data_IF_813521366884
#
_entry.id   IF_813521366884
#
_cell.length_a   1.000
_cell.length_b   1.000
_cell.length_c   1.000
_cell.angle_alpha   90.00
_cell.angle_beta   90.00
_cell.angle_gamma   90.00
#
_symmetry.space_group_name_H-M   'P 1'
#
loop_
_entity.id
_entity.type
_entity.pdbx_description
1 polymer ?
#
# COMPACT_ATOMS: atom_id res chain seq x y z
N UNK A 1 -10.48 -21.29 -6.96
CA UNK A 1 -11.15 -20.91 -5.63
C UNK A 1 -11.32 -19.28 -5.50
N UNK A 2 -12.26 -18.66 -5.01
CA UNK A 2 -12.74 -17.84 -4.70
C UNK A 2 -13.28 -17.42 -3.20
N UNK A 3 -12.92 -16.41 -2.29
CA UNK A 3 -13.04 -16.50 -1.07
C UNK A 3 -13.88 -14.85 -1.09
N UNK A 4 -14.55 -14.81 -0.15
CA UNK A 4 -14.97 -13.66 1.01
C UNK A 4 -14.61 -13.09 2.34
N UNK A 5 -14.06 -12.48 2.82
CA UNK A 5 -14.04 -11.91 3.99
C UNK A 5 -14.61 -10.93 4.44
N UNK A 6 -15.29 -10.95 5.76
CA UNK A 6 -16.34 -10.49 6.81
C UNK A 6 -15.79 -10.05 7.65
N UNK A 7 -15.88 -8.51 8.34
CA UNK A 7 -15.32 -7.98 9.00
C UNK A 7 -16.55 -7.83 10.23
N UNK A 8 -16.34 -8.24 11.84
CA UNK A 8 -17.46 -8.53 12.51
C UNK A 8 -16.92 -6.92 13.54
N UNK A 9 -17.68 -5.80 13.76
CA UNK A 9 -17.23 -5.19 14.80
C UNK A 9 -18.13 -3.96 14.52
N UNK A 10 -18.46 -3.28 15.62
CA UNK A 10 -19.45 -1.96 14.93
C UNK A 10 -18.21 -0.95 14.54
N UNK A 11 -17.20 -0.64 15.82
CA UNK A 11 -16.38 -0.13 16.44
C UNK A 11 -15.42 -0.03 14.65
N UNK A 12 -15.63 -0.74 13.88
CA UNK A 12 -15.13 -0.37 12.67
C UNK A 12 -16.33 -0.33 11.35
N UNK A 13 -17.68 -0.07 11.67
CA UNK A 13 -18.40 0.99 10.94
C UNK A 13 -18.69 1.86 11.40
N UNK A 14 -18.30 2.12 12.86
CA UNK A 14 -18.10 3.73 13.51
C UNK A 14 -16.83 4.74 12.93
N UNK A 15 -16.13 3.70 12.47
CA UNK A 15 -14.60 3.96 12.01
C UNK A 15 -13.56 4.60 12.77
N UNK A 16 -13.96 3.84 14.28
CA UNK A 16 -12.63 4.24 15.30
C UNK A 16 -11.72 3.21 14.95
N UNK A 17 -11.73 2.12 14.50
CA UNK A 17 -10.37 1.57 13.99
C UNK A 17 -10.13 1.37 12.40
N UNK A 18 -9.26 0.72 11.95
CA UNK A 18 -9.21 0.56 10.51
C UNK A 18 -9.18 -1.08 10.23
N UNK A 19 -9.48 -1.41 9.69
CA UNK A 19 -9.49 -2.75 9.23
C UNK A 19 -8.17 -3.48 8.86
N UNK A 20 -7.48 -3.71 9.79
CA UNK A 20 -6.38 -4.35 9.54
C UNK A 20 -6.52 -5.47 8.99
N UNK A 21 -7.15 -6.31 9.49
CA UNK A 21 -7.45 -7.99 8.60
C UNK A 21 -7.94 -8.44 7.90
N UNK A 22 -8.58 -7.76 7.09
CA UNK A 22 -9.42 -7.91 6.22
C UNK A 22 -8.13 -7.69 5.12
N UNK A 23 -7.67 -6.83 5.14
CA UNK A 23 -5.92 -6.39 4.21
C UNK A 23 -5.08 -7.47 4.26
N UNK A 24 -4.78 -8.06 5.69
CA UNK A 24 -4.10 -8.84 6.15
C UNK A 24 -4.18 -10.45 5.61
N UNK A 25 -5.22 -10.83 5.21
CA UNK A 25 -6.40 -12.02 5.35
C UNK A 25 -6.28 -11.98 3.88
N UNK A 26 -6.77 -11.38 3.18
CA UNK A 26 -6.52 -10.84 1.41
C UNK A 26 -5.35 -11.32 0.63
N UNK A 27 -4.21 -10.62 1.67
CA UNK A 27 -2.69 -10.65 1.23
C UNK A 27 -2.35 -11.98 1.50
N UNK A 28 -2.69 -12.87 1.85
CA UNK A 28 -2.49 -14.20 2.79
C UNK A 28 -3.13 -15.36 1.55
N UNK A 29 -4.07 -15.04 1.25
CA UNK A 29 -5.11 -15.78 0.66
C UNK A 29 -4.67 -15.50 -1.18
N UNK A 30 -4.19 -14.26 -1.47
CA UNK A 30 -3.37 -13.76 -2.88
C UNK A 30 -2.61 -14.76 -3.10
N UNK A 31 -1.57 -15.10 -1.81
CA UNK A 31 -0.28 -15.39 -1.89
C UNK A 31 -0.40 -17.45 -2.15
N UNK A 32 -1.50 -17.72 -1.81
CA UNK A 32 -2.23 -19.46 -2.46
C UNK A 32 -2.61 -19.19 -3.24
N UNK A 33 -3.52 -18.20 -4.30
CA UNK A 33 -3.65 -18.31 -5.69
C UNK A 33 -5.05 -18.13 -5.34
N UNK A 34 -6.23 -18.39 -4.09
CA UNK A 34 -6.99 -17.93 -3.79
C UNK A 34 -7.35 -16.46 -3.87
N UNK A 35 -8.22 -16.19 -5.12
CA UNK A 35 -9.21 -14.90 -5.34
C UNK A 35 -10.21 -14.49 -4.08
N UNK A 36 -10.09 -12.76 -3.73
CA UNK A 36 -10.68 -12.08 -3.26
C UNK A 36 -11.46 -11.10 -3.50
N UNK A 37 -12.81 -10.89 -3.87
CA UNK A 37 -13.86 -10.34 -4.89
C UNK A 37 -14.29 -9.53 -3.64
N UNK A 38 -14.51 -9.80 -2.79
CA UNK A 38 -15.73 -8.96 -1.95
C UNK A 38 -15.11 -8.61 -0.44
N UNK A 39 -15.03 -7.74 0.22
CA UNK A 39 -14.83 -7.64 1.56
C UNK A 39 -15.83 -7.22 2.04
N UNK A 40 -16.35 -7.32 3.23
CA UNK A 40 -17.67 -7.21 4.00
C UNK A 40 -17.81 -6.91 5.04
N UNK A 41 -17.80 -5.39 5.68
CA UNK A 41 -17.85 -5.19 7.01
C UNK A 41 -19.59 -5.16 7.83
N UNK A 42 -19.43 -5.80 8.63
CA UNK A 42 -20.85 -5.96 9.33
C UNK A 42 -20.56 -5.34 10.93
N UNK A 43 -21.55 -4.77 11.27
CA UNK A 43 -21.79 -5.06 13.05
C UNK A 43 -22.44 -5.74 13.93
N UNK A 44 -22.15 -5.91 15.13
CA UNK A 44 -22.49 -7.16 15.69
C UNK A 44 -23.70 -7.11 15.76
N UNK A 45 -24.43 -7.89 15.10
CA UNK A 45 -26.22 -7.66 15.03
C UNK A 45 -26.01 -9.13 14.30
N UNK A 46 -26.77 -10.07 15.01
CA UNK A 46 -27.47 -11.98 14.84
C UNK A 46 -27.52 -11.72 13.14
N UNK A 47 -28.76 -11.32 13.15
CA UNK A 47 -29.36 -11.13 11.96
C UNK A 47 -28.39 -10.85 10.24
N UNK A 48 -28.25 -9.42 10.90
CA UNK A 48 -27.34 -8.89 9.49
C UNK A 48 -25.92 -9.42 9.48
N UNK A 49 -25.41 -10.52 10.13
CA UNK A 49 -23.89 -11.46 10.23
C UNK A 49 -24.22 -12.50 9.76
N UNK A 50 -25.41 -12.84 9.87
CA UNK A 50 -25.93 -14.54 9.53
C UNK A 50 -26.37 -14.73 8.04
N UNK A 51 -26.69 -13.02 7.62
CA UNK A 51 -27.52 -12.81 6.11
C UNK A 51 -25.84 -12.24 5.18
N UNK A 52 -25.28 -11.78 5.49
CA UNK A 52 -23.73 -11.31 5.14
C UNK A 52 -23.18 -12.56 4.77
N UNK A 53 -23.34 -13.47 5.74
CA UNK A 53 -22.51 -14.99 5.28
C UNK A 53 -23.11 -16.05 4.26
N UNK A 54 -24.64 -15.95 4.38
CA UNK A 54 -25.43 -16.51 3.54
C UNK A 54 -25.05 -16.04 1.89
N UNK A 55 -25.24 -14.47 2.31
CA UNK A 55 -24.85 -13.42 1.26
C UNK A 55 -23.57 -14.34 0.04
N UNK A 56 -22.80 -14.44 0.96
CA UNK A 56 -20.93 -14.69 0.83
C UNK A 56 -21.27 -16.03 -0.08
N UNK A 57 -21.75 -16.92 0.75
CA UNK A 57 -22.00 -18.54 0.39
C UNK A 57 -22.40 -18.88 -0.75
N UNK A 58 -23.37 -17.72 -1.30
CA UNK A 58 -24.00 -17.92 -2.55
C UNK A 58 -22.97 -17.56 -3.63
N UNK A 59 -22.16 -17.09 -3.47
CA UNK A 59 -20.83 -16.51 -4.45
C UNK A 59 -19.64 -16.78 -4.53
N UNK A 60 -19.03 -17.18 -3.09
CA UNK A 60 -17.80 -17.65 -2.92
C UNK A 60 -18.00 -19.18 -2.35
N UNK A 61 -16.76 -20.12 -2.71
CA UNK A 61 -16.27 -21.26 -2.53
C UNK A 61 -16.17 -21.25 -0.68
N UNK A 62 -15.50 -19.75 0.01
CA UNK A 62 -14.86 -20.14 1.30
C UNK A 62 -15.49 -18.55 1.24
N UNK A 63 -16.01 -18.42 2.69
CA UNK A 63 -16.12 -17.29 3.58
C UNK A 63 -15.69 -17.24 5.12
N UNK A 64 -14.39 -16.29 5.15
CA UNK A 64 -14.02 -16.37 5.83
C UNK A 64 -14.34 -14.65 6.88
N UNK A 65 -14.58 -15.43 8.17
CA UNK A 65 -15.26 -14.30 9.15
C UNK A 65 -14.32 -13.92 9.98
N UNK A 66 -14.11 -12.53 10.54
CA UNK A 66 -13.11 -12.18 11.59
C UNK A 66 -13.91 -11.38 12.65
N UNK A 67 -13.59 -11.79 14.08
CA UNK A 67 -14.72 -10.91 14.88
C UNK A 67 -15.60 -11.62 15.35
N UNK A 68 -16.00 -11.29 16.59
CA UNK A 68 -17.27 -11.46 17.57
C UNK A 68 -16.89 -12.79 18.37
N UNK A 69 -16.04 -13.67 18.52
CA UNK A 69 -15.66 -14.79 18.85
C UNK A 69 -15.49 -15.02 20.36
N UNK A 70 -15.76 -13.88 21.36
CA UNK A 70 -15.16 -13.24 22.44
C UNK A 70 -16.09 -13.98 23.01
N UNK A 71 -16.55 -13.46 24.90
CA UNK A 71 -17.70 -14.05 25.33
C UNK A 71 -18.31 -13.64 26.04
N UNK A 72 -18.35 -12.08 25.08
CA UNK A 72 -19.55 -11.19 25.90
C UNK A 72 -20.46 -11.16 25.01
N UNK A 73 -21.66 -10.46 25.31
CA UNK A 73 -23.00 -10.37 24.81
C UNK A 73 -23.27 -10.26 23.14
N UNK A 74 -22.66 -8.87 22.95
CA UNK A 74 -22.27 -8.73 21.36
C UNK A 74 -21.17 -9.60 20.68
N UNK A 75 -20.75 -10.60 21.15
CA UNK A 75 -20.05 -11.71 20.22
C UNK A 75 -20.97 -12.81 19.61
N UNK A 76 -21.58 -12.32 18.80
CA UNK A 76 -22.28 -13.29 17.73
C UNK A 76 -22.15 -13.90 16.91
N UNK A 77 -20.92 -13.97 16.58
CA UNK A 77 -20.54 -15.17 15.15
C UNK A 77 -20.53 -16.50 15.24
N UNK A 78 -20.45 -17.17 15.95
CA UNK A 78 -20.92 -18.35 16.48
C UNK A 78 -22.21 -18.87 15.81
N UNK A 79 -22.97 -18.06 16.88
CA UNK A 79 -24.47 -18.08 16.61
C UNK A 79 -25.14 -17.54 15.38
N UNK A 80 -24.15 -16.80 14.50
CA UNK A 80 -24.71 -16.45 13.07
C UNK A 80 -24.29 -17.19 12.12
N UNK A 81 -23.09 -17.86 12.04
CA UNK A 81 -22.53 -18.89 11.31
C UNK A 81 -23.72 -20.17 11.32
N UNK A 82 -24.10 -20.38 13.01
CA UNK A 82 -25.02 -21.75 13.00
C UNK A 82 -26.24 -21.43 12.39
N UNK A 83 -26.82 -19.90 12.53
CA UNK A 83 -28.02 -19.78 11.82
C UNK A 83 -27.68 -20.17 10.37
N UNK A 84 -26.20 -19.76 9.62
CA UNK A 84 -26.73 -18.94 8.25
C UNK A 84 -26.65 -20.43 7.48
N UNK A 85 -25.62 -21.40 8.22
CA UNK A 85 -25.23 -22.96 7.83
C UNK A 85 -26.64 -23.95 8.25
N UNK A 86 -27.47 -23.45 8.71
CA UNK A 86 -28.48 -23.85 9.70
C UNK A 86 -28.38 -25.08 10.51
N UNK A 87 -27.53 -25.34 11.53
CA UNK A 87 -26.46 -25.83 12.50
C UNK A 87 -27.55 -25.53 13.77
N UNK A 88 -27.50 -26.68 14.66
CA UNK A 88 -27.38 -25.63 16.16
C UNK A 88 -26.11 -25.91 16.84
N UNK A 89 -26.20 -25.14 17.65
CA UNK A 89 -24.62 -24.59 18.46
C UNK A 89 -24.63 -26.17 19.72
N UNK A 90 -23.02 -26.91 19.49
CA UNK A 90 -22.76 -27.88 20.28
C UNK A 90 -21.95 -27.14 21.66
N UNK A 91 -21.82 -27.95 22.57
CA UNK A 91 -20.58 -27.88 23.45
C UNK A 91 -19.42 -28.46 23.33
N UNK A 92 -18.47 -28.20 23.08
CA UNK A 92 -16.99 -29.07 22.72
C UNK A 92 -16.10 -28.64 24.50
N UNK A 93 -16.01 -30.30 25.18
CA UNK A 93 -15.49 -30.31 26.10
C UNK A 93 -13.98 -29.79 26.08
N UNK A 94 -13.68 -30.52 24.91
CA UNK A 94 -12.15 -29.98 24.57
C UNK A 94 -11.54 -28.37 24.53
N UNK A 95 -12.83 -28.46 23.81
CA UNK A 95 -12.28 -26.72 23.49
C UNK A 95 -12.36 -25.81 25.19
N UNK A 96 -13.42 -26.11 25.83
CA UNK A 96 -13.78 -25.38 27.35
C UNK A 96 -12.55 -25.65 28.33
N UNK A 97 -11.88 -26.98 27.89
CA UNK A 97 -10.75 -27.45 28.45
C UNK A 97 -9.39 -26.25 28.06
N UNK A 98 -9.14 -26.24 26.80
CA UNK A 98 -8.54 -25.30 26.17
C UNK A 98 -8.25 -23.90 26.74
N UNK A 99 -9.55 -23.38 26.72
CA UNK A 99 -9.77 -22.05 27.18
C UNK A 99 -9.23 -22.38 29.04
N UNK A 100 -9.28 -22.83 29.45
CA UNK A 100 -9.13 -23.16 31.18
C UNK A 100 -7.50 -23.53 31.12
N UNK A 101 -6.91 -24.20 30.49
CA UNK A 101 -5.79 -24.25 30.14
C UNK A 101 -5.13 -22.50 29.89
N UNK A 102 -5.86 -22.22 29.15
CA UNK A 102 -4.86 -20.32 28.88
C UNK A 102 -5.20 -19.48 29.56
N UNK A 103 -6.47 -19.62 30.27
CA UNK A 103 -6.47 -19.04 31.37
C UNK A 103 -5.14 -19.23 32.91
N UNK A 104 -5.41 -20.74 32.62
CA UNK A 104 -4.14 -20.89 33.62
C UNK A 104 -3.02 -20.41 33.68
N UNK A 105 -2.46 -20.91 32.07
CA UNK A 105 -1.34 -19.87 31.61
C UNK A 105 -1.26 -19.07 31.66
N UNK A 106 -1.94 -17.78 31.43
CA UNK A 106 -1.71 -15.92 31.82
C UNK A 106 -1.74 -15.99 33.22
N UNK A 107 -1.83 -16.57 34.19
CA UNK A 107 -2.39 -16.67 35.70
C UNK A 107 -3.30 -15.64 35.54
N UNK A 108 -4.73 -15.85 34.72
CA UNK A 108 -5.99 -14.77 35.06
C UNK A 108 -7.19 -16.31 35.61
N UNK A 109 -7.87 -15.63 36.13
CA UNK A 109 -9.34 -16.19 37.03
C UNK A 109 -10.87 -16.37 35.58
N UNK A 110 -10.97 -16.91 35.06
CA UNK A 110 -11.74 -17.42 34.03
C UNK A 110 -12.95 -17.12 34.57
N UNK A 111 -13.67 -16.54 34.55
CA UNK A 111 -15.13 -16.50 34.27
C UNK A 111 -16.07 -17.01 33.21
N UNK A 112 -17.71 -17.25 34.24
CA UNK A 112 -18.94 -18.28 33.55
C UNK A 112 -19.08 -17.73 32.26
N UNK A 113 -19.08 -16.70 31.72
CA UNK A 113 -19.06 -16.62 30.67
C UNK A 113 -18.33 -16.69 29.59
N UNK A 114 -16.98 -17.24 29.93
CA UNK A 114 -15.89 -18.35 29.00
C UNK A 114 -16.49 -18.77 28.42
N UNK A 115 -17.60 -19.61 29.08
CA UNK A 115 -18.15 -21.56 28.96
C UNK A 115 -18.59 -21.32 27.69
N UNK A 116 -19.24 -19.68 26.71
CA UNK A 116 -19.94 -19.51 25.99
C UNK A 116 -18.82 -19.58 24.28
N UNK A 117 -18.11 -19.62 24.81
CA UNK A 117 -16.62 -19.84 24.02
C UNK A 117 -16.23 -21.17 23.28
N UNK A 118 -16.89 -22.46 24.19
CA UNK A 118 -16.75 -23.35 23.81
C UNK A 118 -17.86 -24.13 23.26
N UNK A 119 -18.78 -23.49 22.51
CA UNK A 119 -19.77 -23.97 21.78
C UNK A 119 -19.33 -23.31 20.14
N UNK A 120 -19.59 -24.20 19.50
CA UNK A 120 -19.31 -24.18 17.77
C UNK A 120 -20.79 -24.68 17.01
N UNK A 121 -20.43 -24.44 16.13
CA UNK A 121 -21.89 -25.31 15.02
C UNK A 121 -21.58 -26.60 14.86
N UNK A 122 -22.25 -27.63 15.13
CA UNK A 122 -22.39 -28.49 14.99
C UNK A 122 -21.38 -29.51 13.70
N UNK A 123 -20.44 -30.49 14.08
CA UNK A 123 -19.74 -31.13 12.69
C UNK A 123 -18.92 -29.87 12.68
N UNK A 124 -18.93 -29.00 12.99
CA UNK A 124 -17.74 -28.22 12.57
C UNK A 124 -16.14 -28.60 12.95
N UNK A 125 -15.31 -28.32 12.01
CA UNK A 125 -13.62 -28.92 13.04
C UNK A 125 -13.11 -27.74 13.57
N UNK A 126 -12.73 -27.83 14.63
CA UNK A 126 -12.36 -27.07 15.54
C UNK A 126 -11.19 -26.51 15.30
N UNK A 127 -10.88 -25.54 15.84
CA UNK A 127 -9.60 -24.59 15.68
C UNK A 127 -8.84 -24.24 16.19
N UNK A 128 -7.33 -24.51 17.03
CA UNK A 128 -7.13 -24.12 18.02
C UNK A 128 -6.70 -23.00 18.15
N UNK A 129 -6.71 -22.11 19.08
CA UNK A 129 -6.40 -20.96 19.26
C UNK A 129 -4.82 -20.65 20.39
N UNK A 130 -3.84 -21.24 20.09
CA UNK A 130 -2.15 -20.92 20.86
C UNK A 130 -1.91 -19.75 21.32
N UNK A 131 -2.73 -18.36 20.71
CA UNK A 131 -2.46 -16.89 21.52
C UNK A 131 -3.34 -16.48 22.41
N UNK A 132 -4.87 -16.91 22.24
CA UNK A 132 -6.22 -16.30 22.57
C UNK A 132 -6.94 -17.23 23.46
N UNK A 133 -8.17 -17.02 24.14
CA UNK A 133 -8.96 -17.90 24.54
C UNK A 133 -10.38 -18.13 23.61
N UNK A 134 -10.27 -17.46 22.60
CA UNK A 134 -11.25 -17.94 21.90
C UNK A 134 -11.12 -18.66 20.73
N UNK A 135 -11.69 -20.16 20.93
CA UNK A 135 -11.76 -21.11 19.60
C UNK A 135 -11.85 -20.79 18.77
N UNK A 136 -11.65 -21.17 17.35
CA UNK A 136 -12.02 -21.14 16.05
C UNK A 136 -12.57 -22.31 15.61
N UNK A 137 -13.22 -22.27 14.52
CA UNK A 137 -13.71 -23.47 14.00
C UNK A 137 -14.18 -22.82 12.32
N UNK A 138 -14.20 -24.32 11.47
CA UNK A 138 -14.56 -24.46 9.62
C UNK A 138 -15.36 -25.41 9.95
N UNK A 139 -16.53 -24.66 9.21
CA UNK A 139 -17.75 -25.05 9.01
C UNK A 139 -18.35 -25.25 7.12
N UNK A 140 -17.89 -26.86 7.23
CA UNK A 140 -18.05 -27.39 5.68
C UNK A 140 -19.50 -27.62 5.23
N UNK A 141 -20.07 -26.88 4.02
CA UNK A 141 -20.91 -27.39 3.60
C UNK A 141 -21.12 -27.36 2.36
N UNK A 142 -22.42 -28.23 1.56
CA UNK A 142 -22.50 -28.51 0.27
C UNK A 142 -21.96 -26.97 -0.95
N UNK A 143 -22.58 -25.55 -0.12
CA UNK A 143 -22.44 -24.84 -0.68
C UNK A 143 -20.34 -23.85 -0.81
N UNK A 144 -19.99 -24.41 0.03
CA UNK A 144 -18.76 -23.90 0.31
C UNK A 144 -18.43 -24.24 2.10
N UNK A 145 -17.53 -23.15 2.98
CA UNK A 145 -16.87 -23.45 3.73
C UNK A 145 -17.06 -22.38 4.07
N UNK A 146 -17.46 -21.98 5.94
CA UNK A 146 -17.17 -20.64 6.79
C UNK A 146 -16.22 -20.96 7.63
N UNK A 147 -15.26 -20.19 7.40
CA UNK A 147 -13.91 -20.41 8.16
C UNK A 147 -13.82 -19.13 9.40
N UNK A 148 -14.39 -19.20 10.49
CA UNK A 148 -14.31 -18.13 11.56
C UNK A 148 -12.74 -18.22 12.31
N UNK A 149 -12.22 -16.47 12.16
CA UNK A 149 -11.43 -16.11 13.30
C UNK A 149 -11.71 -15.06 14.11
N UNK A 150 -10.34 -14.80 14.99
CA UNK A 150 -10.84 -14.22 15.95
C UNK A 150 -10.65 -12.50 15.53
N UNK A 151 -10.99 -11.65 16.05
CA UNK A 151 -10.74 -10.23 15.97
C UNK A 151 -9.39 -9.67 16.43
N UNK A 152 -8.48 -10.01 16.97
CA UNK A 152 -7.47 -9.99 17.59
C UNK A 152 -6.56 -10.19 16.54
N UNK A 153 -5.56 -9.01 16.17
CA UNK A 153 -4.64 -8.80 14.64
C UNK A 153 -3.85 -10.30 15.09
N UNK A 154 -2.99 -10.74 16.05
CA UNK A 154 -1.93 -11.29 16.22
C UNK A 154 -2.27 -12.86 16.23
N UNK A 155 -3.48 -12.98 17.13
CA UNK A 155 -4.16 -14.21 17.10
C UNK A 155 -4.62 -14.81 16.06
N UNK A 156 -5.26 -13.98 14.92
CA UNK A 156 -5.66 -14.18 13.63
C UNK A 156 -4.93 -14.46 12.90
N UNK A 157 -3.88 -13.65 12.96
CA UNK A 157 -2.46 -13.96 12.17
C UNK A 157 -1.68 -15.60 12.34
N UNK A 158 -1.78 -15.94 13.66
CA UNK A 158 -1.18 -17.14 13.87
C UNK A 158 -1.95 -18.18 12.97
N UNK A 159 -2.96 -18.70 13.51
CA UNK A 159 -4.23 -19.52 13.15
C UNK A 159 -4.36 -19.46 11.66
N UNK A 160 -4.03 -18.49 10.94
CA UNK A 160 -4.71 -18.37 9.69
C UNK A 160 -3.35 -18.40 9.16
N UNK A 161 -2.21 -18.80 9.54
CA UNK A 161 -0.86 -19.33 8.63
C UNK A 161 -0.41 -20.70 9.50
N UNK A 162 -1.24 -21.17 10.53
CA UNK A 162 -0.65 -22.36 10.58
C UNK A 162 -2.23 -23.47 10.86
N UNK A 163 -3.08 -23.03 10.13
CA UNK A 163 -4.03 -23.87 10.35
C UNK A 163 -5.18 -23.24 8.95
N UNK A 164 -5.12 -21.88 9.08
CA UNK A 164 -6.47 -21.79 7.35
C UNK A 164 -5.78 -22.06 6.33
N UNK A 165 -4.38 -21.77 5.82
CA UNK A 165 -3.53 -21.61 5.02
C UNK A 165 -3.16 -22.69 4.24
N UNK A 166 -2.74 -23.95 5.45
CA UNK A 166 -2.60 -25.53 4.64
C UNK A 166 -3.89 -25.67 4.74
N UNK A 167 -4.86 -25.45 5.52
CA UNK A 167 -6.61 -26.19 5.36
C UNK A 167 -6.79 -25.62 3.57
N UNK A 168 -6.23 -24.42 3.40
CA UNK A 168 -7.36 -24.00 1.87
C UNK A 168 -6.08 -24.64 0.36
N UNK A 169 -4.86 -24.98 1.02
CA UNK A 169 -4.10 -25.62 0.03
C UNK A 169 -4.44 -26.55 -0.58
N UNK A 170 -4.80 -27.41 0.61
CA UNK A 170 -5.43 -28.73 0.19
C UNK A 170 -6.30 -28.74 -0.71
N UNK A 171 -7.39 -28.01 0.03
CA UNK A 171 -8.74 -28.32 -1.06
C UNK A 171 -8.36 -27.31 -2.16
N UNK A 172 -7.45 -26.37 -2.36
CA UNK A 172 -7.22 -26.37 -3.80
C UNK A 172 -6.17 -27.38 -4.85
N UNK A 173 -6.10 -28.66 -4.16
CA UNK A 173 -5.06 -29.62 -4.64
C UNK A 173 -3.60 -28.93 -4.92
N UNK A 174 -3.13 -28.06 -4.03
CA UNK A 174 -1.77 -27.40 -3.93
C UNK A 174 -1.60 -26.32 -5.25
N UNK A 175 -2.69 -26.36 -5.83
CA UNK A 175 -2.27 -26.00 -7.36
C UNK A 175 -2.97 -24.31 -7.40
N UNK A 176 -1.76 -23.48 -7.81
CA UNK A 176 -2.10 -22.02 -8.05
C UNK A 176 -0.85 -21.10 -7.06
N UNK A 177 -0.40 -20.46 -7.90
CA UNK A 177 0.40 -19.69 -7.33
C UNK A 177 -0.08 -18.32 -7.78
N UNK A 178 0.13 -17.11 -7.07
CA UNK A 178 -0.62 -15.77 -7.69
C UNK A 178 0.99 -15.05 -7.41
N UNK A 179 1.46 -14.41 -8.38
CA UNK A 179 2.94 -13.59 -7.97
C UNK A 179 2.69 -12.16 -8.93
N UNK A 180 3.45 -11.32 -8.26
CA UNK A 180 2.80 -9.66 -8.77
C UNK A 180 4.06 -9.01 -8.91
N UNK A 181 3.97 -8.49 -9.98
CA UNK A 181 5.67 -7.54 -10.20
C UNK A 181 4.88 -5.79 -9.95
N UNK A 182 5.69 -5.11 -9.58
CA UNK A 182 5.19 -3.70 -9.45
C UNK A 182 6.32 -2.67 -9.87
N UNK A 183 5.64 -2.52 -11.17
CA UNK A 183 6.62 -1.47 -11.66
C UNK A 183 6.63 0.19 -11.33
N UNK A 184 7.68 0.52 -10.95
CA UNK A 184 7.38 1.75 -10.26
C UNK A 184 7.58 3.53 -11.50
N UNK A 185 6.78 4.04 -11.62
CA UNK A 185 7.09 4.90 -12.71
C UNK A 185 6.98 6.69 -11.85
N UNK A 186 7.92 7.75 -12.94
CA UNK A 186 7.98 8.79 -12.30
C UNK A 186 7.89 9.49 -13.61
N UNK A 187 7.31 11.00 -13.65
CA UNK A 187 7.74 11.61 -14.79
C UNK A 187 6.35 11.51 -15.79
N UNK A 188 5.34 10.89 -15.54
CA UNK A 188 4.52 10.15 -16.24
C UNK A 188 3.06 10.41 -15.76
N UNK A 189 2.28 10.63 -16.18
CA UNK A 189 0.79 10.84 -15.74
C UNK A 189 -0.02 9.76 -15.62
N UNK A 190 -1.16 8.89 -15.05
CA UNK A 190 -2.05 8.11 -14.77
C UNK A 190 -2.47 8.12 -16.25
N UNK A 191 -3.24 8.56 -16.57
CA UNK A 191 -3.59 8.59 -18.19
C UNK A 191 -3.15 8.91 -19.38
N UNK A 192 -1.77 9.25 -18.90
CA UNK A 192 -0.72 9.02 -20.50
C UNK A 192 0.19 7.63 -20.30
N UNK A 193 -0.05 6.98 -18.65
CA UNK A 193 -0.08 5.45 -18.93
C UNK A 193 -0.69 4.55 -19.49
N UNK A 194 -1.70 4.76 -19.01
CA UNK A 194 -2.93 4.38 -19.51
C UNK A 194 -3.04 4.49 -20.80
N UNK A 195 -3.18 5.63 -21.57
CA UNK A 195 -3.29 5.34 -22.95
C UNK A 195 -1.97 4.48 -23.93
N UNK A 196 -0.71 4.59 -23.25
CA UNK A 196 -0.22 3.25 -24.12
C UNK A 196 -0.03 2.06 -23.76
N UNK A 197 -0.98 1.32 -22.32
CA UNK A 197 -0.87 0.41 -22.41
C UNK A 197 -2.57 -0.38 -21.99
N UNK A 198 -3.34 0.52 -22.64
CA UNK A 198 -5.07 0.02 -22.10
C UNK A 198 -4.92 -1.25 -22.87
N UNK A 199 -4.63 -1.90 -23.89
CA UNK A 199 -4.72 -3.07 -24.31
C UNK A 199 -4.43 -4.19 -23.22
N UNK A 200 -3.31 -3.82 -22.45
CA UNK A 200 -2.93 -4.70 -21.84
C UNK A 200 -3.62 -4.93 -20.57
N UNK A 201 -4.63 -4.17 -19.91
CA UNK A 201 -5.54 -3.58 -19.03
C UNK A 201 -6.78 -4.91 -19.12
N UNK A 202 -6.91 -5.07 -20.77
CA UNK A 202 -8.23 -6.11 -21.06
C UNK A 202 -7.95 -7.60 -20.47
N UNK A 203 -6.35 -8.15 -20.58
CA UNK A 203 -5.39 -8.86 -20.65
C UNK A 203 -6.35 -9.81 -18.86
N UNK A 204 -6.73 -11.34 -19.26
CA UNK A 204 -7.32 -11.90 -17.96
C UNK A 204 -6.32 -12.71 -16.94
N UNK A 205 -5.05 -13.39 -18.03
CA UNK A 205 -3.58 -13.38 -17.31
C UNK A 205 -2.47 -13.35 -17.93
N UNK A 206 -1.90 -12.84 -17.70
CA UNK A 206 -1.42 -11.67 -16.27
C UNK A 206 -2.29 -10.81 -16.22
N UNK A 207 -3.09 -10.13 -15.48
CA UNK A 207 -3.71 -9.31 -15.15
C UNK A 207 -2.90 -8.02 -15.32
N UNK A 208 -2.60 -6.72 -15.96
CA UNK A 208 -2.37 -5.66 -15.50
C UNK A 208 -3.30 -4.44 -15.12
N UNK A 209 -2.42 -3.70 -14.33
CA UNK A 209 -4.26 -2.13 -13.65
C UNK A 209 -3.00 -1.31 -13.38
N UNK A 210 -3.38 -0.13 -12.91
CA UNK A 210 -2.55 0.86 -12.18
C UNK A 210 -2.95 1.54 -11.41
N UNK A 211 -2.28 2.23 -10.55
CA UNK A 211 -2.41 2.45 -8.69
C UNK A 211 -1.85 3.94 -9.05
N UNK A 212 -2.22 4.86 -9.00
CA UNK A 212 -2.16 6.32 -8.55
C UNK A 212 -1.52 6.73 -7.32
N UNK A 213 -0.25 7.25 -6.85
CA UNK A 213 0.31 7.83 -5.57
C UNK A 213 0.41 8.89 -6.16
N UNK A 214 1.26 9.92 -4.54
CA UNK A 214 1.01 11.10 -5.02
C UNK A 214 2.47 11.52 -6.05
N UNK A 215 1.88 12.15 -7.16
CA UNK A 215 3.32 12.36 -8.25
C UNK A 215 3.82 11.21 -8.67
N UNK A 216 3.21 9.83 -8.77
CA UNK A 216 3.95 8.77 -9.29
C UNK A 216 2.86 7.95 -9.75
N UNK A 217 3.05 7.17 -10.61
CA UNK A 217 2.11 5.83 -11.18
C UNK A 217 2.79 4.53 -11.00
N UNK A 218 1.87 3.37 -9.98
CA UNK A 218 2.99 2.22 -10.55
C UNK A 218 1.98 1.06 -11.26
N UNK A 219 2.58 0.30 -12.13
CA UNK A 219 1.90 -0.92 -12.84
C UNK A 219 1.94 -1.78 -12.38
N UNK A 220 1.10 -2.54 -12.04
CA UNK A 220 0.94 -3.87 -11.22
C UNK A 220 0.23 -5.01 -12.70
N UNK A 221 1.56 -5.83 -12.44
CA UNK A 221 1.13 -7.34 -13.49
C UNK A 221 0.74 -8.01 -12.44
N UNK A 222 0.02 -8.62 -12.26
CA UNK A 222 -0.59 -10.13 -11.91
C UNK A 222 -0.72 -11.13 -12.18
N UNK A 223 0.28 -12.43 -12.47
CA UNK A 223 -0.43 -13.73 -12.92
C UNK A 223 -0.49 -14.72 -11.77
N UNK A 224 -1.53 -15.79 -12.13
CA UNK A 224 -1.81 -16.86 -11.96
C UNK A 224 -1.38 -18.18 -12.61
N UNK A 225 -0.90 -18.98 -11.88
CA UNK A 225 0.06 -19.58 -12.22
C UNK A 225 0.04 -21.03 -11.95
N UNK A 226 0.29 -22.19 -12.32
CA UNK A 226 0.36 -23.57 -11.63
C UNK A 226 2.36 -23.78 -10.69
N UNK A 227 2.94 -23.08 -11.32
CA UNK A 227 4.25 -22.91 -10.96
C UNK A 227 4.83 -21.50 -10.99
N UNK A 228 5.71 -21.50 -9.92
CA UNK A 228 6.56 -19.97 -10.04
C UNK A 228 7.03 -19.69 -11.47
N UNK A 229 7.83 -20.68 -11.90
CA UNK A 229 8.37 -20.49 -13.47
C UNK A 229 7.36 -19.66 -14.78
N UNK A 230 6.00 -20.69 -14.35
CA UNK A 230 5.13 -20.20 -15.23
C UNK A 230 4.53 -18.66 -14.95
N UNK A 231 4.27 -18.60 -13.82
CA UNK A 231 3.86 -17.11 -12.92
C UNK A 231 5.22 -15.92 -13.81
N UNK A 232 6.33 -16.44 -13.51
CA UNK A 232 7.66 -15.55 -13.92
C UNK A 232 7.65 -15.39 -15.96
N UNK A 233 7.23 -16.58 -16.26
CA UNK A 233 7.31 -16.47 -17.77
C UNK A 233 6.02 -15.37 -17.82
N UNK A 234 4.77 -15.53 -17.72
CA UNK A 234 3.45 -14.85 -17.67
C UNK A 234 3.95 -13.11 -17.22
N UNK A 235 4.24 -12.86 -16.32
CA UNK A 235 4.90 -11.54 -15.87
C UNK A 235 5.87 -10.62 -16.86
N UNK A 236 7.09 -11.96 -16.81
CA UNK A 236 7.83 -11.03 -18.29
C UNK A 236 7.43 -10.80 -19.39
N UNK A 237 6.77 -11.86 -19.87
CA UNK A 237 5.52 -11.24 -21.30
C UNK A 237 4.99 -9.68 -21.13
N UNK A 238 4.50 -9.55 -20.36
CA UNK A 238 3.71 -8.09 -19.86
C UNK A 238 4.62 -6.80 -19.70
N UNK A 239 5.62 -7.38 -18.79
CA UNK A 239 7.44 -6.40 -18.55
C UNK A 239 7.27 -6.31 -20.12
N UNK A 240 7.91 -7.27 -20.58
CA UNK A 240 8.38 -6.69 -21.76
C UNK A 240 7.95 -5.41 -22.48
N UNK A 241 6.53 -5.82 -23.12
CA UNK A 241 5.87 -4.97 -23.71
C UNK A 241 5.17 -3.58 -22.89
N UNK A 242 5.57 -3.64 -21.68
CA UNK A 242 5.31 -2.25 -20.87
C UNK A 242 6.87 -1.68 -20.33
N UNK A 243 7.74 -2.48 -21.08
CA UNK A 243 8.80 -1.71 -20.82
C UNK A 243 9.49 -1.46 -22.17
N UNK A 244 9.09 -1.57 -23.28
CA UNK A 244 8.71 -0.96 -24.62
C UNK A 244 7.87 0.22 -24.41
N UNK A 245 7.01 0.50 -23.91
CA UNK A 245 6.59 1.51 -24.00
C UNK A 245 5.93 2.79 -23.31
N UNK A 246 6.94 2.38 -22.38
CA UNK A 246 6.81 3.10 -21.18
C UNK A 246 7.94 3.06 -19.96
N UNK A 247 9.08 2.32 -20.53
CA UNK A 247 10.48 2.11 -20.01
C UNK A 247 10.93 3.06 -19.64
N UNK A 248 11.22 4.67 -20.56
CA UNK A 248 12.24 5.36 -19.73
C UNK A 248 11.62 6.24 -18.60
N UNK A 249 9.89 6.03 -18.06
CA UNK A 249 9.36 6.44 -16.75
C UNK A 249 9.98 5.41 -16.19
N UNK A 250 10.33 4.01 -15.80
CA UNK A 250 10.35 3.26 -15.15
C UNK A 250 11.75 3.37 -14.47
N UNK A 251 11.68 3.72 -12.98
CA UNK A 251 12.54 3.87 -12.24
C UNK A 251 12.77 3.19 -11.46
N UNK A 252 12.07 1.67 -10.85
CA UNK A 252 12.23 1.09 -10.24
C UNK A 252 11.31 -0.17 -9.91
N UNK A 253 11.16 -1.37 -9.33
CA UNK A 253 10.63 -2.36 -8.78
C UNK A 253 10.04 -2.76 -7.49
N UNK A 254 8.76 -3.39 -7.20
CA UNK A 254 8.21 -3.46 -5.93
C UNK A 254 7.92 -2.38 -4.81
N UNK A 255 9.08 -2.39 -4.20
CA UNK A 255 8.40 -1.18 -3.12
C UNK A 255 9.99 0.14 -2.80
N UNK A 256 10.63 0.09 -3.69
CA UNK A 256 11.98 0.70 -4.00
C UNK A 256 11.38 2.42 -3.93
N UNK A 257 11.65 3.00 -3.36
CA UNK A 257 11.21 4.54 -2.96
C UNK A 257 12.33 5.73 -4.76
N UNK A 258 11.39 6.76 -5.00
CA UNK A 258 12.02 6.84 -5.71
C UNK A 258 13.31 8.03 -5.52
N UNK A 259 13.47 8.09 -4.33
CA UNK A 259 15.11 9.28 -4.03
C UNK A 259 16.03 8.04 -3.95
N UNK A 260 15.57 6.92 -3.84
CA UNK A 260 17.01 5.72 -3.67
C UNK A 260 17.37 5.42 -4.78
N UNK A 261 15.97 5.23 -5.87
CA UNK A 261 16.50 5.09 -6.90
C UNK A 261 17.43 6.04 -7.61
N UNK A 262 17.08 7.63 -7.32
CA UNK A 262 17.78 8.53 -8.28
C UNK A 262 19.35 8.74 -7.06
N UNK A 263 19.55 8.25 -5.93
CA UNK A 263 20.58 8.27 -5.14
C UNK A 263 21.65 7.10 -5.89
N UNK A 264 20.96 6.08 -6.10
CA UNK A 264 21.83 4.84 -6.84
C UNK A 264 22.49 5.10 -7.71
N UNK A 265 21.32 5.99 -8.79
CA UNK A 265 21.68 6.36 -10.10
C UNK A 265 23.00 7.15 -9.95
N UNK A 266 22.91 8.88 -9.03
CA UNK A 266 24.20 9.55 -9.20
C UNK A 266 25.23 9.06 -8.51
N UNK A 267 24.88 7.86 -7.95
CA UNK A 267 26.29 6.92 -7.14
C UNK A 267 26.96 6.14 -8.19
N UNK A 268 26.14 5.43 -9.30
CA UNK A 268 26.42 5.22 -10.41
C UNK A 268 27.36 5.62 -11.04
N UNK A 269 26.64 6.97 -11.31
CA UNK A 269 27.37 7.76 -12.57
C UNK A 269 28.88 8.82 -11.79
N UNK A 270 28.75 8.72 -10.51
CA UNK A 270 29.90 9.52 -9.53
C UNK A 270 29.40 11.01 -9.73
N UNK A 271 27.93 11.48 -9.60
CA UNK A 271 27.52 12.52 -9.14
C UNK A 271 27.05 13.19 -8.23
N UNK A 272 27.14 14.54 -7.61
CA UNK A 272 27.02 14.84 -6.27
C UNK A 272 25.41 15.68 -6.97
N UNK A 273 24.70 15.83 -5.33
CA UNK A 273 23.27 16.27 -5.64
C UNK A 273 23.17 17.38 -4.29
N UNK A 274 22.66 19.01 -4.84
CA UNK A 274 22.34 19.99 -4.27
C UNK A 274 20.75 19.96 -4.22
N UNK A 275 20.25 20.24 -2.44
CA UNK A 275 19.31 20.56 -2.49
C UNK A 275 18.45 21.58 -1.95
N UNK A 276 17.50 22.82 -2.60
CA UNK A 276 16.88 23.59 -1.93
C UNK A 276 15.75 23.60 -1.81
N UNK A 277 15.25 24.09 -0.56
CA UNK A 277 13.53 24.67 -0.40
C UNK A 277 13.19 25.69 0.01
N UNK A 278 12.45 26.37 -0.13
CA UNK A 278 11.91 27.30 0.34
C UNK A 278 10.42 27.95 -0.09
N UNK A 279 9.68 27.65 1.37
CA UNK A 279 8.31 27.48 1.70
C UNK A 279 8.01 26.95 3.04
N UNK A 280 6.51 27.30 3.67
CA UNK A 280 6.18 26.74 5.01
C UNK A 280 6.46 25.59 4.79
N UNK A 281 6.94 25.29 6.47
CA UNK A 281 7.64 24.01 6.74
C UNK A 281 7.71 23.05 5.49
N UNK A 282 9.23 22.66 5.46
CA UNK A 282 9.56 21.56 5.00
C UNK A 282 9.36 20.31 4.74
N UNK A 283 8.30 19.93 4.32
CA UNK A 283 7.75 18.86 4.44
C UNK A 283 8.03 17.82 3.50
N UNK A 284 9.17 17.94 2.67
CA UNK A 284 9.27 17.03 1.23
C UNK A 284 10.23 16.87 0.39
N UNK A 285 11.28 17.96 0.10
CA UNK A 285 12.53 17.62 -0.60
C UNK A 285 13.20 17.34 0.47
N UNK A 286 13.91 18.46 1.03
CA UNK A 286 15.28 18.24 2.11
C UNK A 286 15.35 17.22 3.18
N UNK A 287 14.21 16.71 3.61
CA UNK A 287 13.85 15.84 4.57
C UNK A 287 13.93 14.13 3.68
N UNK A 288 13.42 14.32 2.52
CA UNK A 288 13.85 13.01 1.99
C UNK A 288 14.96 12.32 1.73
N UNK A 289 16.29 13.81 1.54
CA UNK A 289 17.56 13.13 1.10
C UNK A 289 18.43 13.23 2.28
N UNK A 290 18.50 12.04 2.95
CA UNK A 290 18.93 11.70 3.91
C UNK A 290 20.68 10.96 3.66
N UNK A 291 21.32 11.01 2.52
CA UNK A 291 22.53 10.48 2.21
C UNK A 291 23.57 11.51 2.01
N UNK A 292 24.26 11.22 2.80
CA UNK A 292 25.43 12.48 3.05
C UNK A 292 26.56 12.30 2.88
N UNK A 293 26.77 10.89 1.76
CA UNK A 293 27.75 10.68 0.55
C UNK A 293 27.34 11.14 -0.92
N UNK A 294 26.12 11.55 -0.46
CA UNK A 294 25.64 12.13 -2.80
C UNK A 294 25.29 13.30 -2.39
N UNK A 295 24.67 14.31 -1.27
CA UNK A 295 23.58 15.03 -1.14
C UNK A 295 24.51 16.12 -0.41
N UNK A 296 25.50 17.06 -1.11
CA UNK A 296 26.58 17.97 -0.49
C UNK A 296 26.44 19.02 -0.21
N UNK A 297 24.69 19.48 -0.24
CA UNK A 297 24.07 20.35 0.54
C UNK A 297 22.42 20.37 0.81
N UNK A 298 22.15 20.88 1.34
CA UNK A 298 20.68 21.04 1.54
C UNK A 298 20.55 22.47 2.38
N UNK A 299 19.54 22.78 1.71
CA UNK A 299 19.52 24.27 1.58
C UNK A 299 17.84 24.39 2.44
N UNK A 300 17.16 25.43 3.72
CA UNK A 300 15.86 25.36 3.39
C UNK A 300 15.48 26.84 4.19
N UNK A 301 14.46 27.44 3.55
CA UNK A 301 14.09 28.61 4.16
C UNK A 301 12.69 28.81 4.15
N UNK A 302 12.01 29.35 5.10
CA UNK A 302 10.57 29.63 5.18
C UNK A 302 10.14 31.21 4.70
N UNK A 303 10.78 32.01 4.41
CA UNK A 303 10.98 33.61 4.19
C UNK A 303 10.80 33.67 2.29
N UNK A 304 10.17 34.10 1.81
CA UNK A 304 9.92 34.09 0.59
C UNK A 304 10.66 35.57 0.31
N UNK A 305 10.88 36.98 1.31
CA UNK A 305 11.78 37.38 0.91
C UNK A 305 13.50 37.42 1.67
N UNK A 306 13.52 36.68 2.37
CA UNK A 306 15.05 35.91 2.50
C UNK A 306 15.81 35.54 1.47
N UNK A 307 14.47 34.80 0.33
CA UNK A 307 15.00 34.12 -0.52
C UNK A 307 15.26 35.12 -1.92
N UNK A 308 14.26 36.43 -2.06
CA UNK A 308 14.26 37.48 -2.85
C UNK A 308 15.71 38.26 -2.72
N UNK A 309 16.33 38.33 -1.51
CA UNK A 309 17.39 38.88 -1.38
C UNK A 309 18.63 38.21 -1.47
N UNK A 310 18.37 37.22 -1.23
CA UNK A 310 19.80 36.17 -1.63
C UNK A 310 19.81 36.27 -3.26
N UNK A 311 18.80 36.04 -4.33
CA UNK A 311 18.66 36.03 -5.33
C UNK A 311 19.37 37.33 -5.82
N UNK A 312 19.16 38.34 -5.14
CA UNK A 312 18.99 39.96 -5.96
C UNK A 312 17.77 40.47 -6.25
N UNK A 313 16.95 39.68 -6.29
CA UNK A 313 14.82 40.18 -6.22
C UNK A 313 14.45 41.09 -5.28
N UNK A 314 14.73 41.52 -4.32
CA UNK A 314 15.06 42.33 -2.89
C UNK A 314 13.28 43.16 -3.59
N UNK A 315 13.39 44.06 -5.02
CA UNK A 315 12.20 44.69 -5.15
C UNK A 315 10.87 44.46 -5.89
N UNK A 316 11.02 42.80 -5.80
CA UNK A 316 10.06 42.71 -5.97
C UNK A 316 9.31 41.82 -5.29
N UNK A 317 9.06 41.72 -3.86
CA UNK A 317 8.95 41.69 -2.71
C UNK A 317 7.58 42.04 -2.83
N UNK A 318 7.31 42.98 -2.68
CA UNK A 318 5.89 43.82 -2.68
C UNK A 318 4.51 43.29 -2.84
N UNK A 319 4.47 42.25 -4.09
CA UNK A 319 3.39 41.59 -4.57
C UNK A 319 4.17 40.14 -5.20
N UNK A 320 3.86 39.19 -3.70
CA UNK A 320 4.25 37.86 -4.03
C UNK A 320 3.16 37.24 -5.58
N UNK A 321 2.33 38.04 -5.76
CA UNK A 321 0.90 37.39 -6.96
C UNK A 321 1.83 37.31 -8.22
N UNK A 322 2.48 38.64 -8.47
CA UNK A 322 3.31 38.84 -9.78
C UNK A 322 4.37 38.18 -9.76
N UNK A 323 5.11 37.63 -8.96
CA UNK A 323 6.10 36.60 -8.86
C UNK A 323 5.86 35.27 -10.34
N UNK A 324 6.94 35.09 -11.03
CA UNK A 324 6.93 34.06 -11.51
C UNK A 324 7.94 33.33 -10.95
N UNK A 325 7.41 31.69 -10.48
CA UNK A 325 7.68 30.84 -9.43
C UNK A 325 8.72 29.85 -9.84
N UNK A 326 8.20 29.67 -11.51
CA UNK A 326 9.47 28.92 -12.41
C UNK A 326 10.96 29.54 -12.32
N UNK A 327 10.52 31.08 -12.64
CA UNK A 327 11.72 31.86 -12.59
C UNK A 327 12.74 32.19 -11.22
N UNK A 328 11.95 31.92 -10.05
CA UNK A 328 12.76 32.31 -8.76
C UNK A 328 13.14 30.82 -8.77
N UNK A 329 12.84 29.45 -9.14
CA UNK A 329 12.96 28.15 -8.81
C UNK A 329 13.96 27.93 -9.49
N UNK A 330 14.14 28.41 -10.60
CA UNK A 330 15.41 28.09 -11.33
C UNK A 330 16.52 29.54 -11.35
N UNK A 331 16.00 30.70 -10.58
CA UNK A 331 17.48 31.36 -9.78
C UNK A 331 18.31 30.16 -8.70
N UNK A 332 17.47 29.76 -8.31
CA UNK A 332 17.60 29.02 -6.46
C UNK A 332 18.59 27.92 -7.19
N UNK A 333 17.89 27.01 -7.99
CA UNK A 333 18.32 26.01 -8.59
C UNK A 333 19.96 26.06 -8.84
N UNK A 334 20.29 27.56 -9.81
CA UNK A 334 21.43 27.73 -10.52
C UNK A 334 22.12 28.29 -9.14
N UNK A 335 22.07 29.03 -8.17
CA UNK A 335 22.78 29.57 -7.27
C UNK A 335 23.07 28.77 -6.27
N UNK A 336 22.23 27.24 -5.84
CA UNK A 336 22.72 26.17 -5.00
C UNK A 336 23.54 25.11 -5.99
N UNK A 337 23.95 25.34 -7.32
CA UNK A 337 24.40 24.31 -8.03
C UNK A 337 25.67 24.95 -8.12
N UNK A 338 26.27 26.36 -8.16
CA UNK A 338 27.37 27.16 -8.21
C UNK A 338 27.70 27.04 -6.81
N UNK A 339 26.98 27.53 -6.02
CA UNK A 339 27.57 27.53 -4.58
C UNK A 339 27.92 26.55 -4.09
N UNK A 340 27.19 25.26 -4.07
CA UNK A 340 27.96 24.07 -3.42
C UNK A 340 28.73 23.09 -4.19
N UNK A 341 28.70 23.39 -5.65
CA UNK A 341 29.84 22.60 -6.40
C UNK A 341 29.08 20.85 -7.07
N UNK A 342 28.24 20.98 -6.71
CA UNK A 342 27.59 19.68 -6.76
C UNK A 342 27.34 19.83 -8.66
N UNK A 343 27.41 18.58 -8.83
CA UNK A 343 26.68 18.22 -10.34
C UNK A 343 25.35 18.48 -10.69
N UNK A 344 24.59 18.15 -9.92
CA UNK A 344 23.13 18.39 -10.15
C UNK A 344 21.88 19.38 -8.89
N UNK A 345 21.30 19.91 -9.08
CA UNK A 345 20.43 20.63 -8.36
C UNK A 345 19.06 20.39 -8.20
N UNK A 346 18.48 20.57 -7.16
CA UNK A 346 16.99 20.10 -6.93
C UNK A 346 16.27 21.76 -6.38
N UNK A 347 15.65 22.78 -7.06
CA UNK A 347 15.12 23.76 -6.20
C UNK A 347 13.72 23.97 -6.69
N UNK A 348 12.87 24.17 -4.84
CA UNK A 348 11.68 24.12 -4.61
C UNK A 348 11.39 25.11 -4.11
N UNK A 349 10.60 25.81 -4.65
CA UNK A 349 9.76 27.36 -4.36
C UNK A 349 8.67 27.45 -4.11
N UNK A 350 8.15 27.70 -2.96
CA UNK A 350 6.34 27.43 -2.96
C UNK A 350 5.79 28.40 -2.03
N UNK A 351 4.71 29.19 -2.59
CA UNK A 351 3.83 29.98 -1.25
C UNK A 351 2.57 30.44 -1.86
N UNK A 352 1.58 30.93 -0.88
CA UNK A 352 0.39 30.90 -1.53
C UNK A 352 -0.06 31.32 -2.92
N UNK A 353 0.99 31.84 -2.61
CA UNK A 353 0.56 32.45 -4.97
C UNK A 353 1.05 31.59 -6.06
N UNK A 354 1.61 30.07 -5.59
CA UNK A 354 2.10 29.46 -6.70
C UNK A 354 3.16 28.73 -6.02
N UNK A 355 3.89 27.84 -7.35
CA UNK A 355 5.10 26.85 -7.02
C UNK A 355 5.61 26.64 -7.66
N UNK A 356 6.97 26.70 -7.90
CA UNK A 356 7.82 26.14 -9.28
C UNK A 356 8.98 25.31 -8.49
N UNK A 357 9.33 24.40 -9.85
CA UNK A 357 10.28 23.50 -9.23
C UNK A 357 11.27 23.76 -10.35
N UNK A 358 12.67 23.36 -10.05
CA UNK A 358 13.65 23.36 -10.68
C UNK A 358 14.45 21.76 -10.40
N UNK A 359 15.20 21.04 -11.52
CA UNK A 359 15.55 20.32 -11.59
C UNK A 359 17.00 21.00 -12.58
N UNK A 360 18.49 21.10 -12.50
CA UNK A 360 19.49 21.39 -12.92
C UNK A 360 20.69 20.53 -13.00
N UNK A 361 21.52 20.44 -14.37
CA UNK A 361 22.80 19.85 -14.29
C UNK A 361 23.30 21.21 -14.68
N UNK A 362 25.01 21.18 -14.85
CA UNK A 362 25.79 22.12 -15.50
C UNK A 362 24.95 22.49 -17.39
N UNK A 363 24.69 21.25 -17.56
CA UNK A 363 24.12 21.36 -19.12
C UNK A 363 22.70 21.60 -19.63
N UNK A 364 22.01 20.83 -19.06
CA UNK A 364 20.31 21.49 -18.97
C UNK A 364 19.75 21.21 -17.70
N UNK A 365 18.40 21.84 -17.81
CA UNK A 365 17.45 21.90 -16.57
C UNK A 365 16.08 21.92 -17.27
N UNK A 366 15.04 21.28 -16.39
CA UNK A 366 13.67 21.48 -16.36
C UNK A 366 13.11 22.26 -15.44
N UNK A 367 12.20 23.09 -15.64
CA UNK A 367 11.45 23.89 -14.93
C UNK A 367 9.76 23.57 -14.85
N UNK A 368 9.05 23.36 -14.05
CA UNK A 368 7.50 24.00 -13.97
C UNK A 368 6.95 24.87 -12.88
N UNK A 369 5.76 25.29 -13.47
CA UNK A 369 5.00 26.38 -12.41
C UNK A 369 3.55 25.33 -12.35
N UNK A 370 3.16 25.60 -11.09
CA UNK A 370 1.78 24.98 -10.97
C UNK A 370 1.08 26.32 -10.44
N UNK A 371 -0.03 26.56 -10.28
CA UNK A 371 -0.64 27.66 -9.71
C UNK A 371 -1.12 27.80 -8.23
N UNK A 372 -1.28 26.51 -7.53
CA UNK A 372 -1.12 26.26 -6.47
C UNK A 372 0.05 26.48 -5.63
N UNK A 373 -0.29 26.83 -4.21
CA UNK A 373 0.64 26.98 -3.10
C UNK A 373 1.27 26.11 -2.37
N UNK A 374 1.45 26.36 -1.22
CA UNK A 374 2.55 25.38 -0.25
C UNK A 374 1.22 25.03 0.85
N UNK A 375 -0.12 25.25 0.92
CA UNK A 375 -0.67 25.48 1.90
C UNK A 375 -1.86 24.69 1.45
N UNK A 376 -1.94 23.55 0.15
CA UNK A 376 -2.48 22.43 -0.31
C UNK A 376 -1.86 21.12 0.51
N UNK A 377 -2.71 20.38 1.04
CA UNK A 377 -2.46 19.67 2.00
C UNK A 377 -1.25 18.46 1.45
N UNK A 378 -1.41 17.79 0.41
CA UNK A 378 -0.47 16.83 -0.20
C UNK A 378 0.56 17.81 -1.74
N UNK A 379 0.26 19.33 -1.64
CA UNK A 379 0.83 19.75 -2.58
C UNK A 379 2.36 19.38 -2.68
N UNK A 380 2.96 20.07 -1.40
CA UNK A 380 4.47 19.75 -1.35
C UNK A 380 5.41 18.10 -1.68
N UNK A 381 4.17 17.57 -1.17
CA UNK A 381 4.63 15.76 -1.62
C UNK A 381 4.49 15.89 -2.77
N UNK A 382 3.68 16.08 -3.61
CA UNK A 382 3.14 15.86 -5.28
C UNK A 382 4.55 16.53 -5.62
N UNK A 383 4.23 18.15 -5.45
CA UNK A 383 5.42 18.75 -6.12
C UNK A 383 7.16 18.39 -6.47
N UNK A 384 7.61 18.32 -4.64
CA UNK A 384 8.59 17.24 -4.06
C UNK A 384 8.76 16.19 -5.07
N UNK A 385 8.13 14.98 -5.41
CA UNK A 385 8.00 14.13 -6.10
C UNK A 385 8.47 14.02 -7.95
N UNK A 386 7.66 15.60 -8.44
CA UNK A 386 8.12 15.78 -9.99
C UNK A 386 9.47 16.88 -9.88
N UNK A 387 10.34 17.07 -8.80
CA UNK A 387 11.21 17.84 -9.02
C UNK A 387 12.46 16.46 -9.14
N UNK A 388 12.47 15.72 -7.95
CA UNK A 388 13.03 14.18 -8.12
C UNK A 388 12.60 13.66 -9.35
N UNK A 389 11.84 13.56 -10.00
CA UNK A 389 11.63 12.66 -11.02
C UNK A 389 12.34 13.46 -12.30
N UNK A 390 12.33 15.15 -12.68
CA UNK A 390 13.11 16.05 -13.55
C UNK A 390 14.64 15.58 -13.27
N UNK A 391 14.70 15.46 -12.42
CA UNK A 391 16.54 15.57 -11.91
C UNK A 391 16.96 13.99 -11.95
N UNK A 392 15.83 13.00 -11.92
CA UNK A 392 16.33 11.35 -12.42
C UNK A 392 16.43 10.86 -13.70
N UNK A 393 15.50 11.56 -14.69
CA UNK A 393 15.31 11.56 -15.87
C UNK A 393 16.51 12.85 -16.56
N UNK A 394 16.76 14.15 -16.14
CA UNK A 394 17.88 15.07 -16.52
C UNK A 394 18.99 13.92 -16.34
N UNK A 395 19.47 13.30 -15.01
CA UNK A 395 20.44 12.34 -15.01
C UNK A 395 20.72 11.12 -15.92
N UNK A 396 19.61 10.29 -15.86
CA UNK A 396 19.30 9.48 -16.96
C UNK A 396 19.75 9.18 -17.88
N UNK A 397 19.88 10.46 -18.91
CA UNK A 397 19.59 11.23 -20.12
C UNK A 397 21.39 11.46 -20.15
N UNK A 398 21.97 12.02 -19.05
CA UNK A 398 23.60 12.51 -19.23
C UNK A 398 24.29 11.39 -19.88
N UNK A 399 24.92 11.52 -20.81
CA UNK A 399 25.90 10.48 -21.82
C UNK A 399 25.25 9.77 -22.91
N UNK A 400 23.90 9.43 -23.31
CA UNK A 400 23.12 9.12 -24.41
C UNK A 400 23.19 10.10 -25.25
N UNK A 401 23.37 11.54 -25.25
CA UNK A 401 23.50 12.79 -26.51
C UNK A 401 25.06 12.68 -26.68
N UNK A 402 26.47 12.36 -26.10
CA UNK A 402 27.17 12.32 -26.75
C UNK A 402 27.74 11.00 -27.26
N UNK A 403 27.04 10.25 -27.81
CA UNK A 403 26.69 9.24 -28.81
C UNK A 403 26.14 9.50 -30.30
N UNK A 404 25.65 10.83 -30.83
CA UNK A 404 24.56 11.07 -31.82
C UNK A 404 25.54 12.01 -32.71
#
# INVERSE_FOLDING_TARGET
MNAEVITIGTELLLGEIVDTNSAYITRQLRDIGVSVFYLTTVGDNLERIAQAIRTSLARSDVVITTGGLGPTVDDMTRQAVAKATRRELEFRPELFEQIRERFSQIGATMSDNNRVQAFIPTGSIPVYNRLGTAPCFIVESEQGAVISLPGVPREMKDILAATVIPYLRERTGGLGIIKALVLRTAGIGESQVDARIADLETWSNPTVGLAAHTGQTDIRVTARADSEAEADALIAQAEAIIRERVGEYIYGTGKEPLEEAFVTLLREKGLTLAVSYNGPEDLSVTQRFQFDDVVIARESGTDLGELLDRLGMASQADDPAALDFADLSRAEARRVLDTSGADVAIAYVTHDAGTGITAITHHKERTRRYGFGGTATDAPVWAGTWAISMAWHLVRRMGEDDSA
#
